data_IF_438112526454
#
_entry.id   IF_438112526454
#
_cell.length_a   1.000
_cell.length_b   1.000
_cell.length_c   1.000
_cell.angle_alpha   90.00
_cell.angle_beta   90.00
_cell.angle_gamma   90.00
#
_symmetry.space_group_name_H-M   'P 1'
#
loop_
_entity.id
_entity.type
_entity.pdbx_description
1 polymer ?
#
# COMPACT_ATOMS: atom_id res chain seq x y z
N UNK A 1 9.41 24.59 -22.15
CA UNK A 1 8.51 26.04 -21.49
C UNK A 1 7.90 25.24 -19.84
N UNK A 2 7.66 25.68 -18.83
CA UNK A 2 6.89 25.21 -17.58
C UNK A 2 5.40 24.53 -18.69
N UNK A 3 5.62 23.39 -17.73
CA UNK A 3 3.74 22.84 -18.51
C UNK A 3 2.99 22.53 -17.34
N UNK A 4 3.38 22.22 -15.99
CA UNK A 4 2.67 22.12 -15.16
C UNK A 4 3.53 22.80 -13.92
N UNK A 5 2.98 22.97 -12.79
CA UNK A 5 3.29 23.70 -11.05
C UNK A 5 3.31 21.86 -10.15
N UNK A 6 4.24 21.86 -10.00
CA UNK A 6 3.97 20.34 -8.51
C UNK A 6 3.57 21.10 -7.28
N UNK A 7 2.98 20.45 -6.54
CA UNK A 7 3.04 20.62 -4.87
C UNK A 7 3.14 19.72 -4.19
N UNK A 8 4.14 19.46 -3.78
CA UNK A 8 5.39 18.46 -2.96
C UNK A 8 5.21 18.40 -1.46
N UNK A 9 5.24 17.57 -0.55
CA UNK A 9 4.84 17.97 0.65
C UNK A 9 7.00 17.67 1.06
N UNK A 10 6.85 17.42 2.75
CA UNK A 10 8.28 17.21 3.45
C UNK A 10 8.88 16.29 2.73
N UNK A 11 8.47 15.34 1.87
CA UNK A 11 9.42 13.91 1.58
C UNK A 11 9.37 14.37 -0.32
N UNK A 12 9.02 15.51 -0.60
CA UNK A 12 9.14 15.49 -2.02
C UNK A 12 8.11 14.91 -2.85
N UNK A 13 6.74 14.53 -2.47
CA UNK A 13 5.81 13.86 -2.99
C UNK A 13 4.81 14.15 -3.65
N UNK A 14 4.34 14.37 -4.51
CA UNK A 14 3.56 14.96 -5.51
C UNK A 14 1.66 15.13 -4.85
N UNK A 15 1.27 16.13 -4.19
CA UNK A 15 0.05 15.77 -3.53
C UNK A 15 -1.10 16.80 -4.54
N UNK A 16 -0.47 17.58 -4.99
CA UNK A 16 -1.38 18.10 -6.28
C UNK A 16 -0.04 18.56 -7.80
N UNK A 17 -0.82 18.12 -8.74
CA UNK A 17 -0.09 18.74 -9.82
C UNK A 17 -1.62 19.83 -11.00
N UNK A 18 -0.82 20.88 -11.03
CA UNK A 18 -1.68 22.07 -11.86
C UNK A 18 -0.80 22.00 -13.57
N UNK A 19 -2.15 22.53 -14.21
CA UNK A 19 -1.41 22.90 -15.67
C UNK A 19 -0.81 24.26 -15.55
N UNK A 20 -0.10 24.54 -16.47
CA UNK A 20 0.65 26.03 -15.90
C UNK A 20 -0.52 27.19 -15.93
N UNK A 21 -0.82 27.72 -15.23
CA UNK A 21 -2.06 28.68 -14.89
C UNK A 21 -1.82 30.11 -16.63
N UNK A 22 -3.18 30.91 -17.06
CA UNK A 22 -2.51 31.45 -17.79
C UNK A 22 -1.96 32.87 -17.32
N UNK A 23 -2.13 32.88 -16.31
CA UNK A 23 -1.66 34.06 -15.19
C UNK A 23 -0.39 33.63 -14.82
N UNK A 24 -0.17 34.70 -13.65
CA UNK A 24 1.26 34.32 -12.93
C UNK A 24 1.56 32.93 -12.32
N UNK A 25 2.64 32.61 -12.88
CA UNK A 25 3.25 31.27 -12.70
C UNK A 25 3.90 31.52 -10.73
N UNK A 26 3.81 30.97 -10.28
CA UNK A 26 3.97 30.81 -8.77
C UNK A 26 5.70 30.36 -8.95
N UNK A 27 6.47 31.10 -7.72
CA UNK A 27 7.30 30.73 -7.57
C UNK A 27 8.65 29.58 -7.24
N UNK A 28 9.39 29.17 -8.05
CA UNK A 28 10.19 27.79 -7.74
C UNK A 28 10.87 27.78 -6.12
N UNK A 29 10.09 26.81 -5.50
CA UNK A 29 10.59 26.51 -4.15
C UNK A 29 10.08 27.30 -3.08
N UNK A 30 8.56 28.09 -3.41
CA UNK A 30 7.74 28.87 -2.94
C UNK A 30 6.76 27.50 -2.28
N UNK A 31 6.79 28.12 -0.59
CA UNK A 31 5.86 27.52 0.19
C UNK A 31 4.16 27.95 -0.02
N UNK A 32 3.46 27.02 -0.39
CA UNK A 32 2.14 27.22 -0.57
C UNK A 32 1.12 25.95 0.45
N UNK A 33 0.24 26.70 1.22
CA UNK A 33 -0.37 25.54 2.43
C UNK A 33 0.25 24.45 2.93
N UNK A 34 1.78 24.83 3.30
CA UNK A 34 2.79 23.68 3.63
C UNK A 34 3.21 22.53 2.04
N UNK A 35 2.96 23.07 1.24
CA UNK A 35 3.51 22.14 -0.38
C UNK A 35 4.73 22.98 -0.76
N UNK A 36 5.67 22.58 -0.88
CA UNK A 36 6.37 23.14 -2.11
C UNK A 36 6.14 23.30 -3.47
N UNK A 37 6.59 24.04 -3.74
CA UNK A 37 6.21 24.23 -5.51
C UNK A 37 7.58 24.32 -6.23
N UNK A 38 6.94 23.18 -7.40
CA UNK A 38 8.24 22.64 -8.23
C UNK A 38 7.73 22.80 -9.73
N UNK A 39 8.43 23.08 -10.40
CA UNK A 39 8.19 23.30 -11.79
C UNK A 39 8.26 22.15 -12.96
N UNK A 40 7.32 21.84 -13.44
CA UNK A 40 7.53 20.59 -14.23
C UNK A 40 7.60 21.11 -15.75
N UNK A 41 8.60 20.65 -16.33
CA UNK A 41 9.09 21.15 -17.96
C UNK A 41 8.34 20.51 -19.20
N UNK A 42 7.94 20.79 -20.22
CA UNK A 42 7.03 20.53 -21.27
C UNK A 42 7.80 19.42 -21.72
N UNK A 43 9.65 19.21 -21.65
CA UNK A 43 10.12 18.06 -22.00
C UNK A 43 10.06 16.97 -21.13
N UNK A 44 8.57 16.73 -20.39
CA UNK A 44 8.51 15.76 -19.73
C UNK A 44 7.24 14.92 -20.35
N UNK A 45 7.35 14.17 -21.27
CA UNK A 45 6.54 13.43 -21.92
C UNK A 45 5.40 12.74 -21.79
N UNK A 46 5.52 12.53 -20.29
CA UNK A 46 4.74 11.44 -19.86
C UNK A 46 3.34 12.48 -19.33
N UNK A 47 2.06 11.16 -18.85
CA UNK A 47 0.82 11.79 -18.79
C UNK A 47 0.85 12.30 -17.20
N UNK A 48 0.16 13.07 -16.91
CA UNK A 48 0.05 13.47 -15.51
C UNK A 48 -0.07 12.89 -14.44
N UNK A 49 -1.30 12.15 -14.99
CA UNK A 49 -1.34 10.83 -13.91
C UNK A 49 0.54 9.75 -13.31
N UNK A 50 0.61 9.51 -14.64
CA UNK A 50 2.14 8.82 -14.78
C UNK A 50 2.82 9.63 -14.10
N UNK A 51 3.03 10.84 -14.11
CA UNK A 51 4.17 11.65 -13.73
C UNK A 51 3.97 11.77 -12.04
N UNK A 52 2.55 11.71 -11.50
CA UNK A 52 2.59 12.16 -10.27
C UNK A 52 2.63 10.79 -9.45
N UNK A 53 2.73 9.71 -10.09
CA UNK A 53 2.89 8.07 -9.69
C UNK A 53 4.58 7.48 -9.88
N UNK A 54 5.27 8.03 -10.88
CA UNK A 54 6.63 8.15 -10.82
C UNK A 54 7.51 8.84 -10.28
N UNK A 55 7.15 9.73 -9.92
CA UNK A 55 8.31 10.66 -9.51
C UNK A 55 7.87 11.64 -8.34
N UNK A 56 9.35 12.07 -7.61
CA UNK A 56 9.32 12.88 -6.44
C UNK A 56 10.40 13.74 -6.58
N UNK A 57 10.11 15.09 -5.68
CA UNK A 57 11.50 15.87 -5.82
C UNK A 57 12.12 15.25 -4.47
N UNK A 58 13.75 15.98 -5.34
CA UNK A 58 14.77 15.84 -4.12
C UNK A 58 15.93 16.36 -5.29
N UNK A 59 16.08 17.88 -5.05
CA UNK A 59 16.94 18.18 -5.70
C UNK A 59 16.72 18.18 -7.39
N UNK A 60 15.83 18.08 -7.83
CA UNK A 60 15.59 17.64 -8.85
C UNK A 60 14.43 16.78 -8.71
N UNK A 61 13.70 16.67 -10.35
CA UNK A 61 12.65 15.49 -10.27
C UNK A 61 13.71 13.96 -10.43
N UNK A 62 13.08 13.04 -9.55
CA UNK A 62 13.62 11.92 -9.55
C UNK A 62 12.46 10.65 -9.49
N UNK A 63 13.25 9.63 -10.60
CA UNK A 63 11.85 8.35 -10.46
C UNK A 63 12.00 7.89 -9.17
N UNK A 64 10.79 6.86 -8.38
CA UNK A 64 10.78 6.13 -7.37
C UNK A 64 11.22 4.98 -8.04
N UNK A 65 11.09 4.40 -9.29
CA UNK A 65 11.12 2.99 -9.71
C UNK A 65 10.11 2.45 -9.65
N UNK A 66 9.99 1.24 -9.73
CA UNK A 66 9.08 0.43 -9.84
C UNK A 66 8.33 0.02 -8.53
N UNK A 67 7.20 0.30 -8.02
CA UNK A 67 6.48 -0.01 -7.06
C UNK A 67 6.74 -2.21 -6.58
N UNK A 68 7.24 -2.65 -5.69
CA UNK A 68 7.09 -3.73 -5.96
C UNK A 68 5.85 -4.71 -5.95
N UNK A 69 4.80 -3.83 -4.71
CA UNK A 69 3.81 -4.33 -5.04
C UNK A 69 2.77 -3.48 -4.16
N UNK A 70 1.39 -3.78 -4.05
CA UNK A 70 0.29 -2.89 -4.02
C UNK A 70 0.01 -2.36 -1.85
N UNK A 71 1.23 -2.85 -1.22
CA UNK A 71 1.15 -3.04 -0.09
C UNK A 71 2.60 -1.83 0.21
N UNK A 72 3.39 -1.64 -0.75
CA UNK A 72 4.22 -0.89 -0.18
C UNK A 72 3.76 0.88 -0.70
N UNK A 73 4.24 1.83 0.44
CA UNK A 73 3.88 3.34 -0.19
C UNK A 73 5.49 4.03 -0.01
N UNK A 74 5.49 4.97 -0.75
CA UNK A 74 6.60 5.86 -1.01
C UNK A 74 6.75 6.94 0.28
N UNK A 75 7.85 6.85 1.11
CA UNK A 75 8.04 7.42 1.81
C UNK A 75 9.52 7.54 2.11
N UNK A 76 10.41 8.62 2.67
CA UNK A 76 11.78 9.09 2.98
C UNK A 76 12.28 9.08 1.84
N UNK A 77 11.68 8.93 0.32
CA UNK A 77 12.57 8.56 -0.80
C UNK A 77 12.95 6.75 -1.07
N UNK A 78 12.19 6.18 -0.04
CA UNK A 78 11.91 4.72 -0.37
C UNK A 78 10.98 4.00 -0.75
N UNK A 79 10.94 3.03 -1.29
CA UNK A 79 9.46 2.07 -0.78
C UNK A 79 9.45 1.32 0.31
N UNK A 80 8.64 1.92 1.38
CA UNK A 80 8.27 1.19 2.26
C UNK A 80 6.80 0.48 2.36
N UNK A 81 7.68 -0.55 3.09
CA UNK A 81 6.34 -1.53 3.37
C UNK A 81 4.87 -1.61 4.43
N UNK A 82 3.90 -1.46 4.29
CA UNK A 82 3.23 -1.02 5.23
C UNK A 82 2.52 -2.45 5.81
N UNK A 83 3.42 -3.11 6.88
CA UNK A 83 3.19 -4.60 7.94
C UNK A 83 1.79 -4.11 8.26
N UNK A 84 1.51 -3.36 8.62
CA UNK A 84 0.14 -3.16 8.91
C UNK A 84 -1.00 -3.22 8.24
N UNK A 85 -1.02 -3.10 7.26
CA UNK A 85 -1.94 -3.54 6.10
C UNK A 85 -1.58 -4.54 5.76
N UNK A 86 -0.75 -5.32 5.65
CA UNK A 86 -0.28 -7.09 5.50
C UNK A 86 -1.38 -7.66 6.69
N UNK A 87 -1.09 -7.67 7.48
CA UNK A 87 -1.29 -7.89 8.93
C UNK A 87 -2.86 -8.11 9.00
N UNK A 88 -3.29 -6.87 8.53
CA UNK A 88 -4.66 -6.83 8.84
C UNK A 88 -5.23 -7.25 7.65
N UNK A 89 -4.97 -7.66 6.47
CA UNK A 89 -5.75 -8.40 5.47
C UNK A 89 -5.71 -10.21 5.99
N UNK A 90 -4.43 -10.19 6.50
CA UNK A 90 -4.16 -12.04 6.87
C UNK A 90 -5.07 -12.09 8.26
N UNK A 91 -5.23 -10.95 8.92
CA UNK A 91 -6.19 -11.19 10.05
C UNK A 91 -7.58 -11.52 9.61
N UNK A 92 -7.83 -10.80 8.38
CA UNK A 92 -9.87 -10.80 7.77
C UNK A 92 -9.45 -12.06 7.68
N UNK A 93 -8.46 -12.85 6.95
CA UNK A 93 -8.54 -13.83 6.07
C UNK A 93 -8.90 -14.88 7.22
N UNK A 94 -7.60 -15.21 7.73
CA UNK A 94 -7.87 -16.04 9.44
C UNK A 94 -9.95 -15.98 9.75
N UNK A 95 -9.92 -14.75 10.17
CA UNK A 95 -11.05 -14.45 10.23
C UNK A 95 -12.09 -15.18 9.97
N UNK A 96 -12.38 -15.16 8.79
CA UNK A 96 -13.33 -15.51 7.56
C UNK A 96 -13.15 -16.93 7.42
N UNK A 97 -12.45 -17.48 7.57
CA UNK A 97 -12.01 -19.00 8.13
C UNK A 97 -12.11 -19.83 9.00
N UNK A 98 -12.10 -18.64 10.16
CA UNK A 98 -13.03 -19.48 11.21
C UNK A 98 -14.37 -19.34 11.78
N UNK A 99 -14.57 -18.06 11.07
CA UNK A 99 -16.11 -18.19 10.66
C UNK A 99 -16.52 -19.36 9.54
N UNK A 100 -16.50 -19.41 8.52
CA UNK A 100 -16.68 -20.42 7.52
C UNK A 100 -16.76 -21.53 8.28
N UNK A 101 -15.97 -22.07 9.41
CA UNK A 101 -15.82 -23.23 10.10
C UNK A 101 -16.43 -23.70 11.85
N UNK A 102 -17.09 -22.20 11.92
CA UNK A 102 -17.85 -22.51 13.34
C UNK A 102 -18.86 -23.29 13.57
N UNK A 103 -19.86 -23.99 12.43
CA UNK A 103 -20.61 -24.70 12.83
C UNK A 103 -20.50 -26.15 13.26
N UNK A 104 -18.66 -26.95 12.40
CA UNK A 104 -17.61 -27.92 13.12
C UNK A 104 -17.46 -27.67 14.53
N UNK A 105 -17.64 -26.80 15.06
CA UNK A 105 -17.78 -27.11 16.93
C UNK A 105 -19.06 -27.13 17.81
N UNK A 106 -20.05 -27.28 16.85
CA UNK A 106 -21.62 -27.42 17.42
C UNK A 106 -22.15 -29.16 17.95
N UNK A 107 -22.04 -29.39 19.08
CA UNK A 107 -22.08 -30.84 19.33
C UNK A 107 -22.96 -31.79 18.59
N UNK A 108 -23.93 -31.03 18.06
CA UNK A 108 -24.69 -31.83 17.22
C UNK A 108 -24.27 -31.88 15.70
N UNK A 109 -23.33 -31.40 15.66
CA UNK A 109 -22.54 -31.24 14.25
C UNK A 109 -21.97 -32.50 13.45
N UNK A 110 -22.39 -32.80 12.25
CA UNK A 110 -22.09 -34.27 12.35
C UNK A 110 -20.35 -34.69 11.45
N UNK A 111 -19.42 -33.50 12.00
CA UNK A 111 -18.44 -33.51 11.65
C UNK A 111 -17.14 -33.97 12.76
N UNK A 112 -16.19 -34.46 12.39
CA UNK A 112 -14.60 -34.76 13.09
C UNK A 112 -14.58 -33.60 13.76
N UNK A 113 -15.00 -33.13 15.07
CA UNK A 113 -14.88 -32.23 15.70
C UNK A 113 -13.42 -31.98 16.33
N UNK A 114 -12.60 -33.13 17.28
CA UNK A 114 -11.10 -33.09 16.88
C UNK A 114 -10.45 -32.63 15.88
N UNK A 115 -10.46 -32.94 15.13
CA UNK A 115 -9.92 -32.68 13.54
C UNK A 115 -10.07 -31.22 13.33
N UNK A 116 -11.49 -30.82 13.53
CA UNK A 116 -11.62 -29.62 13.08
C UNK A 116 -11.15 -28.16 14.18
N UNK A 117 -11.65 -28.81 15.60
CA UNK A 117 -10.52 -28.25 16.91
C UNK A 117 -9.08 -28.05 16.77
N UNK A 118 -8.42 -28.61 16.13
CA UNK A 118 -6.86 -29.01 15.74
C UNK A 118 -6.59 -27.55 14.68
N UNK A 119 -7.53 -27.87 13.19
CA UNK A 119 -7.41 -26.90 12.17
C UNK A 119 -7.74 -25.33 13.05
N UNK A 120 -8.92 -25.53 13.96
CA UNK A 120 -9.14 -23.37 13.63
C UNK A 120 -8.36 -23.36 14.91
N UNK A 121 -7.07 -23.99 15.75
CA UNK A 121 -6.43 -23.64 16.78
C UNK A 121 -5.40 -23.65 15.39
N UNK A 122 -4.29 -24.10 14.88
CA UNK A 122 -3.54 -23.83 13.85
C UNK A 122 -3.93 -22.60 12.76
N UNK A 123 -5.22 -21.99 12.54
CA UNK A 123 -6.25 -20.71 12.11
C UNK A 123 -5.10 -19.54 12.87
N UNK A 124 -5.65 -20.01 14.09
CA UNK A 124 -5.04 -18.58 15.40
C UNK A 124 -3.62 -18.80 15.58
N UNK A 125 -2.83 -19.48 15.49
CA UNK A 125 -1.24 -19.60 15.78
C UNK A 125 -0.86 -18.96 14.23
N UNK A 126 -0.98 -19.07 13.19
CA UNK A 126 -0.49 -18.18 12.26
C UNK A 126 -0.30 -16.74 12.88
N UNK A 127 -1.33 -16.02 13.29
CA UNK A 127 -0.99 -14.73 13.49
C UNK A 127 0.05 -14.47 15.38
N UNK A 128 0.09 -15.55 15.55
CA UNK A 128 0.92 -15.47 16.79
C UNK A 128 2.52 -16.03 16.50
N UNK A 129 3.24 -16.37 14.77
CA UNK A 129 4.00 -17.02 14.41
C UNK A 129 4.47 -16.58 12.81
N UNK A 130 3.37 -15.24 12.59
CA UNK A 130 3.35 -14.81 11.38
C UNK A 130 4.50 -14.34 10.56
N UNK A 131 5.32 -14.78 9.42
CA UNK A 131 6.99 -14.85 9.13
C UNK A 131 6.38 -12.94 8.74
N UNK A 132 7.69 -12.28 8.41
CA UNK A 132 7.80 -11.07 8.01
C UNK A 132 7.33 -11.65 6.16
N UNK A 133 6.34 -10.59 5.89
CA UNK A 133 5.77 -11.03 4.55
C UNK A 133 5.34 -9.69 4.25
N UNK A 134 5.39 -9.62 2.86
CA UNK A 134 5.01 -8.50 1.96
C UNK A 134 3.86 -8.28 1.00
N UNK A 135 3.16 -9.59 1.05
CA UNK A 135 2.41 -10.04 0.72
C UNK A 135 0.91 -11.04 1.41
N UNK A 136 0.48 -10.70 1.52
CA UNK A 136 -0.70 -11.63 2.44
C UNK A 136 -1.24 -13.10 1.89
N UNK A 137 -1.19 -13.04 0.00
CA UNK A 137 -1.21 -14.51 -0.24
C UNK A 137 0.12 -15.15 -0.53
N UNK A 138 1.39 -14.94 0.37
CA UNK A 138 1.96 -15.43 0.50
C UNK A 138 1.88 -16.73 1.74
N UNK A 139 1.19 -16.46 2.47
CA UNK A 139 0.34 -17.15 3.50
C UNK A 139 -0.01 -18.68 3.33
N UNK A 140 0.91 -19.58 4.37
CA UNK A 140 0.49 -20.82 4.45
C UNK A 140 -0.64 -20.97 4.95
N UNK A 141 -1.89 -21.84 4.83
CA UNK A 141 -2.79 -21.45 5.73
C UNK A 141 -3.14 -23.41 5.89
N UNK A 142 -3.37 -23.53 7.06
CA UNK A 142 -3.34 -25.37 6.85
C UNK A 142 -4.29 -25.86 6.51
N UNK A 143 -4.46 -27.19 6.27
CA UNK A 143 -5.61 -27.80 5.11
C UNK A 143 -6.58 -28.35 6.01
N UNK A 144 -7.95 -27.62 4.81
CA UNK A 144 -9.44 -28.39 5.90
C UNK A 144 -9.02 -29.89 6.26
N UNK A 145 -9.72 -29.98 6.69
CA UNK A 145 -10.62 -31.40 7.33
C UNK A 145 -10.91 -32.30 6.36
N UNK A 146 -11.22 -33.21 6.09
CA UNK A 146 -12.08 -34.16 4.95
C UNK A 146 -13.41 -35.00 6.09
#
# INVERSE_FOLDING_TARGET
MIKYIAYCDEDGLIEHLTMQPSGDIPVEGELSNGLVIHHVSDSFPERSDVFVDNYFWRDGWVSKGPRPNQYYYFKNSAWELNTSEVESIIRNKRNMKLYATDYTQLSDSPTDSHRWVTYRQELRDIMANLPALDDPENVTWPTEPS
#
